data_IF_442423308820
#
_entry.id   IF_442423308820
#
_cell.length_a   1.000
_cell.length_b   1.000
_cell.length_c   1.000
_cell.angle_alpha   90.00
_cell.angle_beta   90.00
_cell.angle_gamma   90.00
#
_symmetry.space_group_name_H-M   'P 1'
#
loop_
_entity.id
_entity.type
_entity.pdbx_description
1 polymer ?
#
# COMPACT_ATOMS: atom_id res chain seq x y z
N UNK A 1 22.07 -9.31 30.37
CA UNK A 1 21.20 -9.05 28.91
C UNK A 1 20.39 -7.84 29.27
N UNK A 2 20.13 -6.85 29.03
CA UNK A 2 18.91 -5.94 29.57
C UNK A 2 17.88 -6.35 28.61
N UNK A 3 16.74 -6.78 28.71
CA UNK A 3 15.77 -7.16 27.55
C UNK A 3 14.97 -6.08 27.35
N UNK A 4 15.45 -5.26 26.84
CA UNK A 4 14.06 -4.09 26.75
C UNK A 4 13.31 -4.47 25.56
N UNK A 5 11.93 -4.72 26.29
CA UNK A 5 10.86 -4.93 25.45
C UNK A 5 11.18 -3.57 23.96
N UNK A 6 11.22 -4.46 22.71
CA UNK A 6 11.22 -4.12 21.37
C UNK A 6 9.76 -2.92 21.13
N UNK A 7 10.38 -1.59 21.13
CA UNK A 7 9.08 -0.77 20.38
C UNK A 7 7.82 -1.40 19.66
N UNK A 8 6.84 -0.94 20.19
CA UNK A 8 5.45 -1.73 18.91
C UNK A 8 6.27 -1.42 17.33
N UNK A 9 5.63 -2.10 15.88
CA UNK A 9 5.83 -1.69 14.52
C UNK A 9 5.72 -2.86 14.13
N UNK A 10 6.72 -2.98 12.77
CA UNK A 10 6.72 -3.49 12.37
C UNK A 10 7.89 -4.32 12.26
N UNK A 11 8.09 -5.45 12.32
CA UNK A 11 8.98 -6.47 12.44
C UNK A 11 9.16 -7.67 10.83
N UNK A 12 10.56 -8.10 10.96
CA UNK A 12 10.57 -8.74 9.97
C UNK A 12 11.68 -10.34 10.79
N UNK A 13 10.83 -11.70 10.66
CA UNK A 13 12.15 -12.65 11.28
C UNK A 13 13.25 -12.78 10.31
N UNK A 14 14.08 -13.20 10.72
CA UNK A 14 15.73 -13.18 9.94
C UNK A 14 16.50 -13.88 10.47
N UNK A 15 16.97 -15.01 10.32
CA UNK A 15 17.59 -16.55 10.94
C UNK A 15 17.31 -16.61 12.54
N UNK A 16 15.76 -16.37 12.50
CA UNK A 16 15.30 -16.79 13.85
C UNK A 16 15.50 -15.54 14.72
N UNK A 17 15.75 -14.54 14.52
CA UNK A 17 15.78 -13.02 15.32
C UNK A 17 15.13 -12.01 14.63
N UNK A 18 14.38 -11.33 15.44
CA UNK A 18 13.12 -10.47 15.03
C UNK A 18 14.51 -8.68 15.11
N UNK A 19 13.71 -8.60 13.66
CA UNK A 19 14.38 -6.83 13.28
C UNK A 19 13.45 -6.13 13.07
N UNK A 20 13.57 -4.79 13.45
CA UNK A 20 12.40 -3.90 13.29
C UNK A 20 12.82 -3.18 11.65
N UNK A 21 11.92 -3.44 11.18
CA UNK A 21 11.53 -3.09 9.44
C UNK A 21 11.36 -1.42 9.56
N UNK A 22 12.72 -1.87 8.71
CA UNK A 22 12.93 0.11 8.48
C UNK A 22 12.15 0.48 6.83
N UNK A 23 12.41 1.51 6.59
CA UNK A 23 11.81 1.82 5.31
C UNK A 23 11.87 3.78 5.33
N UNK A 24 12.08 3.85 3.61
CA UNK A 24 12.37 5.12 3.10
C UNK A 24 12.55 5.31 1.66
N UNK A 25 11.10 5.76 0.95
CA UNK A 25 10.50 5.83 -0.10
C UNK A 25 10.03 4.31 -0.30
N UNK A 26 10.60 3.70 -1.07
CA UNK A 26 10.90 2.50 -2.25
C UNK A 26 11.99 2.10 -1.79
N UNK A 27 12.60 1.67 -0.24
CA UNK A 27 13.51 0.87 -0.24
C UNK A 27 13.00 -0.11 1.38
N UNK A 28 13.34 -0.61 1.73
CA UNK A 28 13.44 -1.66 2.82
C UNK A 28 14.50 -2.33 3.42
N UNK A 29 14.74 -2.12 4.25
CA UNK A 29 16.02 -2.79 5.04
C UNK A 29 16.07 -2.84 6.56
N UNK A 30 16.57 -4.43 7.09
CA UNK A 30 16.66 -4.13 8.33
C UNK A 30 17.82 -3.45 8.51
N UNK A 31 18.27 -3.29 10.06
CA UNK A 31 19.91 -3.10 10.82
C UNK A 31 19.68 -3.87 12.18
N UNK A 32 21.60 -3.70 12.41
CA UNK A 32 22.07 -5.00 13.16
C UNK A 32 23.40 -4.16 13.39
N UNK A 33 23.72 -4.06 14.99
CA UNK A 33 24.80 -3.21 15.35
C UNK A 33 26.17 -4.28 15.38
N UNK A 34 26.05 -5.61 14.51
CA UNK A 34 27.14 -6.52 14.53
C UNK A 34 26.28 -7.44 13.12
N UNK A 35 27.84 -7.36 13.14
CA UNK A 35 27.87 -8.43 11.35
C UNK A 35 26.85 -9.60 12.09
N UNK A 36 25.59 -9.76 11.25
CA UNK A 36 25.01 -11.50 11.18
C UNK A 36 25.59 -11.95 9.83
N UNK A 37 26.01 -11.71 8.84
CA UNK A 37 25.94 -12.46 7.78
C UNK A 37 26.47 -11.61 6.42
N UNK A 38 27.46 -11.93 5.28
CA UNK A 38 27.47 -11.62 3.81
C UNK A 38 26.50 -10.83 3.40
N UNK A 39 25.02 -11.16 3.77
CA UNK A 39 24.04 -10.03 3.12
C UNK A 39 23.60 -8.60 3.80
N UNK A 40 24.29 -8.60 4.95
CA UNK A 40 24.32 -7.55 6.07
C UNK A 40 25.83 -6.91 5.38
N UNK A 41 25.51 -5.58 4.74
CA UNK A 41 26.48 -4.50 4.55
C UNK A 41 26.99 -3.30 5.24
N UNK A 42 28.10 -3.38 6.19
CA UNK A 42 28.37 -2.37 7.02
C UNK A 42 28.44 -0.98 6.23
N UNK A 43 27.36 0.15 6.84
CA UNK A 43 26.77 1.21 6.21
C UNK A 43 27.84 2.18 6.60
N UNK A 44 27.83 2.19 8.27
CA UNK A 44 28.89 3.89 8.79
C UNK A 44 29.42 2.70 10.09
N UNK A 45 30.38 3.21 11.21
CA UNK A 45 31.22 2.64 12.14
C UNK A 45 29.97 1.79 13.01
N UNK A 46 28.94 2.07 13.13
CA UNK A 46 28.09 1.93 14.23
C UNK A 46 26.92 0.21 13.78
N UNK A 47 26.70 0.65 12.48
CA UNK A 47 25.30 -0.51 11.92
C UNK A 47 25.80 -1.08 10.51
N UNK A 48 25.48 -2.33 10.53
CA UNK A 48 25.20 -3.27 9.58
C UNK A 48 23.63 -3.27 8.78
N UNK A 49 23.81 -3.27 8.13
CA UNK A 49 22.29 -3.44 6.92
C UNK A 49 21.99 -4.34 5.73
N UNK A 50 21.06 -4.93 6.05
CA UNK A 50 20.65 -5.51 5.05
C UNK A 50 19.36 -5.09 4.14
N UNK A 51 19.99 -4.74 3.10
CA UNK A 51 18.46 -4.28 2.29
C UNK A 51 17.30 -5.70 1.79
N UNK A 52 16.00 -5.56 1.62
CA UNK A 52 15.39 -6.34 1.42
C UNK A 52 14.36 -6.03 0.34
N UNK A 53 15.08 -7.15 -0.62
CA UNK A 53 14.56 -7.01 -1.85
C UNK A 53 13.52 -7.89 -2.64
N UNK A 54 12.90 -8.57 -3.79
CA UNK A 54 11.97 -9.40 -4.29
C UNK A 54 11.47 -10.66 -3.69
N UNK A 55 13.23 -11.19 -4.02
CA UNK A 55 13.97 -12.55 -4.19
C UNK A 55 13.74 -12.92 -1.88
N UNK A 56 13.58 -11.73 -1.32
CA UNK A 56 13.38 -11.89 0.02
C UNK A 56 12.27 -12.89 0.74
N UNK A 57 11.90 -13.95 0.83
CA UNK A 57 11.07 -14.42 1.36
C UNK A 57 10.94 -14.37 3.03
N UNK A 58 10.56 -13.80 3.87
CA UNK A 58 10.74 -13.49 5.03
C UNK A 58 9.65 -13.30 6.10
N UNK A 59 9.50 -13.66 7.16
CA UNK A 59 7.74 -13.23 8.13
C UNK A 59 8.14 -11.97 8.37
N UNK A 60 6.86 -11.61 7.90
CA UNK A 60 6.67 -9.98 7.94
C UNK A 60 5.41 -10.03 8.99
N UNK A 61 5.87 -9.41 10.32
CA UNK A 61 4.59 -8.68 11.37
C UNK A 61 4.62 -7.67 11.64
N UNK A 62 3.29 -7.27 12.44
CA UNK A 62 3.14 -6.24 13.41
C UNK A 62 3.04 -6.23 15.03
N UNK A 63 3.93 -6.32 15.79
CA UNK A 63 3.70 -6.30 16.96
C UNK A 63 2.92 -5.13 17.77
N UNK A 64 2.13 -5.37 18.77
CA UNK A 64 1.34 -4.44 19.19
C UNK A 64 1.17 -5.08 20.63
N UNK A 65 1.06 -3.93 21.80
CA UNK A 65 0.98 -4.23 22.90
C UNK A 65 -0.14 -3.50 23.60
N UNK A 66 -1.13 -3.84 23.27
CA UNK A 66 -2.58 -3.13 23.95
C UNK A 66 -3.23 -4.00 25.02
N UNK A 67 -3.63 -2.87 26.14
CA UNK A 67 -3.78 -2.93 27.23
C UNK A 67 -5.01 -2.28 27.99
N UNK A 68 -4.84 -2.47 29.13
CA UNK A 68 -5.84 -1.54 30.28
C UNK A 68 -4.76 -1.09 31.66
N UNK A 69 -4.77 0.44 31.46
CA UNK A 69 -4.37 0.86 33.01
C UNK A 69 -5.37 1.44 33.66
N UNK A 70 -5.90 0.58 34.85
CA UNK A 70 -6.65 1.22 35.56
C UNK A 70 -8.29 2.03 34.78
N UNK A 71 -8.61 0.95 34.24
CA UNK A 71 -9.51 1.51 33.34
C UNK A 71 -9.61 2.14 31.82
N UNK A 72 -8.74 2.60 31.75
CA UNK A 72 -8.30 3.41 30.53
C UNK A 72 -7.36 2.69 29.47
N UNK A 73 -7.96 1.92 28.16
CA UNK A 73 -6.73 1.59 27.28
C UNK A 73 -5.74 2.53 26.94
N UNK A 74 -4.97 1.17 26.87
CA UNK A 74 -3.67 1.60 26.67
C UNK A 74 -2.51 0.73 25.75
N UNK A 75 -1.35 1.56 25.37
CA UNK A 75 -0.35 0.37 24.54
C UNK A 75 0.97 1.09 25.62
N UNK A 76 1.21 -0.71 25.32
CA UNK A 76 3.06 -0.85 26.16
C UNK A 76 3.59 -0.46 25.01
N UNK A 77 4.78 0.49 25.38
CA UNK A 77 5.80 0.60 24.25
C UNK A 77 6.87 0.38 24.42
N UNK A 78 7.90 0.31 25.70
CA UNK A 78 8.96 0.03 25.90
C UNK A 78 8.94 -0.53 27.48
N UNK A 79 10.18 -0.79 27.78
CA UNK A 79 10.75 -0.88 29.06
C UNK A 79 11.98 0.11 29.21
N UNK A 80 11.98 0.84 30.64
CA UNK A 80 12.80 1.27 31.06
C UNK A 80 13.61 0.10 31.88
N UNK A 81 14.42 0.92 32.72
CA UNK A 81 15.45 -0.75 33.74
C UNK A 81 14.63 -0.84 35.05
N UNK A 82 13.06 -0.19 35.06
CA UNK A 82 12.69 -0.57 35.97
C UNK A 82 11.25 0.07 36.27
N UNK A 83 10.35 0.11 34.62
CA UNK A 83 9.23 0.64 34.55
C UNK A 83 8.76 -0.25 32.95
N UNK A 84 7.75 -0.34 32.91
CA UNK A 84 6.90 -0.23 31.36
C UNK A 84 6.73 1.36 30.93
N UNK A 85 7.24 1.79 29.76
CA UNK A 85 6.67 3.01 28.88
C UNK A 85 5.34 2.85 28.48
N UNK A 86 3.80 3.82 28.84
CA UNK A 86 2.69 3.17 28.78
C UNK A 86 2.20 4.20 28.01
N UNK A 87 1.31 4.12 27.31
CA UNK A 87 0.83 5.15 26.34
C UNK A 87 -0.71 5.37 26.04
N UNK A 88 -1.33 6.35 26.15
CA UNK A 88 -3.21 6.61 25.66
C UNK A 88 -3.21 7.79 25.04
N UNK A 89 -3.94 7.67 24.10
CA UNK A 89 -4.67 9.04 23.58
C UNK A 89 -6.37 8.88 24.14
N UNK A 90 -6.82 8.99 25.14
CA UNK A 90 -7.67 8.86 26.24
C UNK A 90 -7.38 10.15 26.58
N UNK A 91 -7.57 11.39 27.27
CA UNK A 91 -7.57 12.60 27.34
C UNK A 91 -7.73 12.62 29.03
N UNK A 92 -8.93 11.75 29.16
CA UNK A 92 -8.75 11.36 30.55
C UNK A 92 -7.85 11.05 31.62
N UNK A 93 -6.70 10.46 30.93
CA UNK A 93 -5.40 10.03 31.31
C UNK A 93 -4.94 10.92 32.12
N UNK A 94 -5.09 12.16 32.02
CA UNK A 94 -4.02 13.35 33.22
C UNK A 94 -4.49 13.37 34.46
N UNK A 95 -5.75 12.83 35.03
CA UNK A 95 -5.70 12.74 36.62
C UNK A 95 -4.88 11.15 37.10
N UNK A 96 -4.74 10.40 35.93
CA UNK A 96 -3.82 9.19 36.23
C UNK A 96 -2.12 9.58 36.41
N UNK A 97 -2.00 11.13 35.94
CA UNK A 97 -0.84 11.37 36.00
C UNK A 97 0.25 10.78 34.54
N UNK A 98 -0.91 10.78 33.31
CA UNK A 98 0.05 10.52 32.37
C UNK A 98 0.34 12.26 31.77
N UNK A 99 1.28 12.36 30.61
CA UNK A 99 1.67 13.38 30.32
C UNK A 99 2.40 13.34 28.91
N UNK A 100 1.84 14.35 28.06
CA UNK A 100 2.44 14.46 26.79
C UNK A 100 4.19 14.62 26.73
N UNK A 101 4.29 13.58 26.25
CA UNK A 101 5.88 13.24 25.65
C UNK A 101 6.43 14.49 24.50
N UNK A 102 5.16 14.80 23.74
CA UNK A 102 5.10 15.84 22.19
C UNK A 102 4.12 16.26 22.48
N UNK A 103 3.91 17.60 21.91
CA UNK A 103 2.61 18.21 21.47
C UNK A 103 1.46 17.41 20.29
N UNK A 104 2.49 16.86 20.03
CA UNK A 104 1.11 15.91 18.93
C UNK A 104 1.36 14.26 18.88
N UNK A 105 2.25 13.88 20.37
CA UNK A 105 1.74 12.98 20.46
C UNK A 105 0.76 12.24 21.33
N UNK A 106 0.68 10.80 21.38
CA UNK A 106 0.09 10.34 22.62
C UNK A 106 0.63 10.52 24.13
N UNK A 107 -0.13 10.68 25.33
CA UNK A 107 0.10 10.95 26.94
C UNK A 107 0.48 9.27 26.97
N UNK A 108 1.31 9.61 27.97
CA UNK A 108 2.93 8.83 28.66
C UNK A 108 2.96 8.74 29.73
N UNK A 109 3.01 7.46 30.40
CA UNK A 109 3.02 7.21 31.45
C UNK A 109 4.10 6.19 32.15
N UNK A 110 5.18 6.15 33.13
CA UNK A 110 5.84 5.00 33.65
C UNK A 110 4.99 4.19 34.74
N UNK A 111 5.04 3.20 33.92
CA UNK A 111 4.19 2.17 34.77
C UNK A 111 5.65 0.98 35.81
N UNK A 112 5.23 0.95 37.07
CA UNK A 112 6.24 0.35 37.73
C UNK A 112 5.62 -1.05 37.14
N UNK A 113 6.82 -2.36 37.33
CA UNK A 113 6.62 -3.58 36.82
C UNK A 113 5.43 -4.36 37.41
N UNK A 114 5.60 -4.45 38.35
CA UNK A 114 4.25 -5.05 39.58
C UNK A 114 3.02 -4.24 39.63
N UNK A 115 2.95 -3.15 39.08
CA UNK A 115 1.93 -1.97 39.32
C UNK A 115 0.29 -3.51 38.75
N UNK A 116 -0.37 -3.65 39.83
CA UNK A 116 -1.39 -5.06 39.64
C UNK A 116 -2.50 -4.34 38.60
N UNK A 117 -2.74 -2.94 38.22
CA UNK A 117 -3.42 -2.46 37.49
C UNK A 117 -3.45 -2.26 36.04
N UNK A 118 -2.29 -2.79 35.65
CA UNK A 118 -1.47 -2.21 34.01
C UNK A 118 -1.76 -4.32 33.83
N UNK A 119 -2.22 -4.43 33.01
CA UNK A 119 -2.98 -5.69 32.28
C UNK A 119 -2.68 -5.58 30.43
N UNK A 120 -1.75 -6.26 30.01
CA UNK A 120 -1.35 -6.17 28.46
C UNK A 120 -1.36 -7.63 28.17
N UNK A 121 -1.31 -7.28 26.47
CA UNK A 121 -1.12 -9.13 25.81
C UNK A 121 0.04 -8.52 24.92
N UNK A 122 0.89 -9.20 24.43
CA UNK A 122 1.76 -8.65 23.08
C UNK A 122 0.58 -9.65 22.10
N UNK A 123 0.67 -9.14 21.04
CA UNK A 123 -0.18 -9.37 19.80
C UNK A 123 1.60 -9.11 18.68
N UNK A 124 0.85 -10.54 17.86
CA UNK A 124 1.93 -10.54 16.63
C UNK A 124 0.79 -11.16 15.57
N UNK A 125 0.97 -9.99 14.57
CA UNK A 125 -0.31 -10.29 13.31
C UNK A 125 0.88 -10.30 12.09
N UNK A 126 0.53 -11.55 11.45
CA UNK A 126 1.67 -11.40 10.28
C UNK A 126 0.96 -10.41 9.20
N UNK A 127 1.85 -10.23 8.57
CA UNK A 127 1.16 -9.24 7.46
C UNK A 127 2.15 -9.64 6.37
N UNK A 128 1.61 -9.61 5.26
CA UNK A 128 2.53 -9.67 3.80
C UNK A 128 4.10 -8.47 3.72
N UNK A 129 4.67 -9.41 3.06
CA UNK A 129 5.61 -8.40 2.61
C UNK A 129 5.54 -7.24 1.91
N UNK A 130 6.08 -5.67 2.49
CA UNK A 130 5.72 -4.99 1.69
C UNK A 130 7.11 -4.75 0.72
N UNK A 131 7.70 -4.75 0.71
CA UNK A 131 9.24 -5.34 -0.38
C UNK A 131 8.47 -6.02 -1.90
N UNK A 132 7.83 -6.89 -1.20
CA UNK A 132 7.11 -7.81 -2.43
C UNK A 132 6.00 -7.41 -3.35
N UNK A 133 4.86 -6.78 -2.13
CA UNK A 133 3.73 -6.25 -2.87
C UNK A 133 4.41 -4.78 -3.95
N UNK A 134 5.32 -4.02 -3.54
CA UNK A 134 5.54 -2.75 -3.97
C UNK A 134 6.24 -3.52 -5.13
N UNK A 135 7.21 -4.34 -5.68
CA UNK A 135 7.82 -4.73 -6.80
C UNK A 135 6.80 -5.63 -7.48
N UNK A 136 5.66 -6.52 -6.67
CA UNK A 136 4.57 -6.99 -7.46
C UNK A 136 3.87 -5.11 -8.61
N UNK A 137 3.53 -4.57 -8.01
CA UNK A 137 2.88 -3.41 -8.56
C UNK A 137 4.10 -3.07 -9.49
N UNK A 138 5.25 -2.82 -9.00
CA UNK A 138 6.25 -2.24 -10.30
C UNK A 138 6.15 -3.43 -11.36
N UNK A 139 6.17 -4.22 -11.47
CA UNK A 139 5.97 -5.36 -13.08
C UNK A 139 4.92 -4.67 -13.13
N UNK A 140 3.96 -4.70 -12.41
CA UNK A 140 2.09 -4.63 -13.63
C UNK A 140 2.33 -3.71 -14.08
N UNK A 141 2.74 -2.39 -13.19
CA UNK A 141 2.78 -1.05 -13.94
C UNK A 141 3.73 -1.29 -15.41
N UNK A 142 5.52 -2.04 -15.65
CA UNK A 142 5.63 -2.01 -16.67
C UNK A 142 5.03 -3.12 -18.32
N UNK A 143 4.03 -3.96 -17.00
CA UNK A 143 3.47 -4.76 -18.40
C UNK A 143 2.09 -3.81 -18.92
N UNK A 144 2.01 -3.46 -17.75
CA UNK A 144 0.29 -2.05 -18.51
C UNK A 144 1.00 -0.96 -19.15
N UNK A 145 2.26 -0.27 -19.34
CA UNK A 145 2.68 0.14 -20.04
C UNK A 145 2.62 -0.22 -21.56
N UNK A 146 3.03 -1.53 -21.44
CA UNK A 146 3.21 -2.37 -22.74
C UNK A 146 1.81 -2.72 -23.31
N UNK A 147 1.03 -3.03 -22.67
CA UNK A 147 -0.22 -3.39 -22.79
C UNK A 147 -0.94 -1.60 -23.44
N UNK A 148 -1.04 -0.87 -22.84
CA UNK A 148 -1.63 0.34 -23.37
C UNK A 148 -0.76 1.05 -24.85
N UNK A 149 0.00 0.31 -25.30
CA UNK A 149 0.51 0.62 -26.36
C UNK A 149 -0.49 -0.31 -27.56
N UNK A 150 -0.95 -1.60 -27.07
CA UNK A 150 -1.77 -2.18 -27.92
C UNK A 150 -3.62 -1.89 -27.98
N UNK A 151 -4.09 -1.31 -27.14
CA UNK A 151 -5.13 -0.18 -26.61
C UNK A 151 -5.12 0.71 -27.90
N UNK A 152 -5.32 0.20 -29.01
CA UNK A 152 -5.11 0.94 -30.04
C UNK A 152 -6.47 1.81 -30.63
N UNK A 153 -6.87 2.84 -31.52
CA UNK A 153 -7.95 3.25 -31.88
C UNK A 153 -8.83 2.39 -31.54
N UNK A 154 -10.04 3.15 -31.02
CA UNK A 154 -11.59 2.33 -30.69
C UNK A 154 -11.30 0.94 -29.70
N UNK A 155 -10.47 0.56 -29.06
CA UNK A 155 -10.16 -0.15 -28.01
C UNK A 155 -10.33 0.33 -26.94
N UNK A 156 -11.20 -0.36 -26.22
CA UNK A 156 -12.22 0.09 -24.68
C UNK A 156 -11.12 -1.23 -24.20
N UNK A 157 -10.61 -0.51 -22.79
CA UNK A 157 -9.89 -1.34 -21.84
C UNK A 157 -10.12 -0.71 -20.48
N UNK A 158 -11.02 -2.09 -19.70
CA UNK A 158 -11.34 -1.85 -18.02
C UNK A 158 -10.67 -2.42 -17.28
N UNK A 159 -9.64 -2.18 -16.34
CA UNK A 159 -9.02 -3.16 -15.02
C UNK A 159 -9.64 -2.52 -14.04
N UNK A 160 -10.58 -3.68 -13.53
CA UNK A 160 -11.14 -3.81 -12.41
C UNK A 160 -10.60 -4.65 -10.82
N UNK A 161 -10.75 -4.39 -9.87
CA UNK A 161 -10.48 -5.28 -8.78
C UNK A 161 -12.01 -6.68 -8.90
N UNK A 162 -11.16 -7.59 -8.93
CA UNK A 162 -12.01 -9.33 -9.01
C UNK A 162 -13.44 -8.87 -7.88
N UNK A 163 -13.09 -8.53 -6.29
CA UNK A 163 -14.31 -8.71 -5.57
C UNK A 163 -14.99 -7.51 -5.55
N UNK A 164 -14.45 -6.21 -6.48
CA UNK A 164 -15.54 -5.28 -6.40
C UNK A 164 -15.19 -4.45 -7.81
N UNK A 165 -16.10 -4.80 -8.76
CA UNK A 165 -15.86 -3.75 -10.04
C UNK A 165 -16.06 -2.77 -10.19
N UNK A 166 -16.25 -2.12 -9.05
CA UNK A 166 -16.40 -0.37 -8.65
C UNK A 166 -15.03 0.28 -9.04
N UNK A 167 -14.00 -0.15 -8.11
CA UNK A 167 -12.83 0.07 -8.19
C UNK A 167 -11.81 -0.61 -9.38
N UNK A 168 -12.11 0.28 -10.34
CA UNK A 168 -11.65 0.52 -11.96
C UNK A 168 -10.29 1.53 -12.39
N UNK A 169 -9.69 1.34 -13.55
CA UNK A 169 -9.36 2.12 -14.33
C UNK A 169 -9.57 2.08 -15.67
N UNK A 170 -10.19 2.52 -16.38
CA UNK A 170 -10.87 2.65 -17.57
C UNK A 170 -9.87 3.49 -18.46
N UNK A 171 -10.02 2.89 -20.13
CA UNK A 171 -9.49 3.74 -21.06
C UNK A 171 -10.33 3.61 -22.39
N UNK A 172 -10.15 4.41 -23.05
CA UNK A 172 -10.89 4.91 -23.88
C UNK A 172 -9.72 5.59 -25.21
N UNK A 173 -9.80 4.40 -26.00
CA UNK A 173 -8.69 4.95 -27.23
C UNK A 173 -9.00 5.33 -28.67
N UNK A 174 -8.88 6.61 -28.56
CA UNK A 174 -9.07 7.95 -30.01
C UNK A 174 -7.78 7.46 -30.80
N UNK A 175 -8.27 8.14 -32.18
CA UNK A 175 -7.32 7.97 -32.79
C UNK A 175 -6.08 8.81 -32.47
N UNK A 176 -6.17 10.04 -31.90
CA UNK A 176 -5.37 11.11 -31.32
C UNK A 176 -4.79 11.13 -29.93
N UNK A 177 -5.73 10.56 -29.56
CA UNK A 177 -5.70 10.43 -27.61
C UNK A 177 -5.96 9.05 -26.96
N UNK A 178 -5.86 8.86 -25.55
CA UNK A 178 -5.93 7.69 -24.72
C UNK A 178 -6.67 8.33 -23.77
N UNK A 179 -7.73 8.46 -23.45
CA UNK A 179 -8.21 8.97 -21.94
C UNK A 179 -8.33 7.56 -21.03
N UNK A 180 -8.02 7.78 -20.16
CA UNK A 180 -8.06 6.95 -18.50
C UNK A 180 -9.17 7.82 -17.14
N UNK A 181 -9.51 7.02 -17.15
CA UNK A 181 -10.35 7.46 -16.34
C UNK A 181 -11.07 6.25 -14.82
N UNK A 182 -11.42 7.01 -13.75
CA UNK A 182 -10.78 6.42 -12.33
C UNK A 182 -12.05 7.26 -11.64
N UNK A 183 -12.72 5.86 -10.75
CA UNK A 183 -14.10 6.70 -10.51
C UNK A 183 -13.53 7.41 -8.66
N UNK A 184 -14.26 7.87 -8.07
CA UNK A 184 -14.36 9.20 -7.33
C UNK A 184 -14.89 8.78 -5.93
N UNK A 185 -15.01 9.23 -5.06
CA UNK A 185 -15.69 8.92 -3.41
C UNK A 185 -17.18 8.82 -3.85
N UNK A 186 -17.68 9.21 -4.66
CA UNK A 186 -19.73 8.80 -5.11
C UNK A 186 -19.60 7.79 -5.86
N UNK A 187 -18.50 7.17 -6.24
CA UNK A 187 -18.43 5.54 -6.70
C UNK A 187 -17.77 4.08 -5.79
N UNK A 188 -16.89 4.99 -5.11
CA UNK A 188 -16.21 4.55 -3.86
C UNK A 188 -15.74 4.85 -2.89
N UNK A 189 -16.44 4.93 -1.74
CA UNK A 189 -16.74 5.71 -0.81
C UNK A 189 -15.21 5.79 -0.05
N UNK A 190 -14.41 4.88 -0.24
CA UNK A 190 -13.19 4.93 0.85
C UNK A 190 -12.23 5.68 -0.44
N UNK A 191 -12.05 5.92 -1.13
CA UNK A 191 -11.22 6.21 -2.00
C UNK A 191 -10.98 7.60 -1.48
N UNK A 192 -9.05 7.00 -1.52
CA UNK A 192 -8.15 8.03 -1.30
C UNK A 192 -7.93 9.44 -2.35
N UNK A 193 -9.25 10.52 -2.67
CA UNK A 193 -9.31 11.15 -3.65
C UNK A 193 -7.76 12.19 -3.79
N UNK A 194 -7.29 12.49 -2.76
CA UNK A 194 -6.02 13.45 -2.52
C UNK A 194 -4.64 12.61 -3.25
N UNK A 195 -4.86 11.40 -3.35
CA UNK A 195 -3.80 10.57 -4.06
C UNK A 195 -3.89 10.47 -5.45
N UNK A 196 -5.10 10.76 -6.37
CA UNK A 196 -5.75 10.80 -7.50
C UNK A 196 -5.23 12.49 -8.15
N UNK A 197 -5.29 13.41 -6.95
CA UNK A 197 -5.09 14.65 -7.68
C UNK A 197 -3.54 14.61 -7.26
N UNK A 198 -2.41 14.36 -6.62
CA UNK A 198 -1.50 14.33 -6.11
C UNK A 198 -1.03 13.51 -7.04
N UNK A 199 -0.53 12.74 -8.13
CA UNK A 199 -0.37 11.81 -9.39
C UNK A 199 -0.79 12.28 -10.43
N UNK A 200 -1.55 13.61 -10.74
CA UNK A 200 -1.74 14.11 -11.59
C UNK A 200 -2.75 13.74 -12.70
N UNK A 201 -4.30 13.23 -11.47
CA UNK A 201 -5.09 12.68 -12.53
C UNK A 201 -6.52 14.74 -12.32
N UNK A 202 -6.80 14.32 -13.11
CA UNK A 202 -7.95 15.75 -13.09
C UNK A 202 -9.26 15.46 -12.36
N UNK A 203 -9.48 15.99 -11.65
CA UNK A 203 -10.91 16.16 -11.13
C UNK A 203 -12.25 15.65 -12.06
N UNK A 204 -13.07 14.64 -11.55
CA UNK A 204 -14.81 14.85 -12.07
C UNK A 204 -14.67 16.71 -12.46
N UNK A 205 -15.60 16.90 -13.35
CA UNK A 205 -16.83 17.99 -13.66
C UNK A 205 -17.75 17.22 -14.62
N UNK A 206 -19.05 18.23 -14.57
CA UNK A 206 -20.47 17.72 -14.94
C UNK A 206 -20.53 17.05 -16.23
N UNK A 207 -19.21 17.34 -17.39
CA UNK A 207 -19.29 17.07 -19.05
C UNK A 207 -18.39 15.22 -18.35
N UNK A 208 -17.65 14.84 -17.08
CA UNK A 208 -17.18 13.54 -16.69
C UNK A 208 -16.92 13.64 -15.71
N UNK A 209 -17.68 12.47 -15.36
CA UNK A 209 -17.80 12.42 -13.96
C UNK A 209 -16.93 11.61 -13.22
N UNK A 210 -15.58 11.03 -13.95
CA UNK A 210 -14.94 10.00 -13.00
C UNK A 210 -13.59 11.44 -13.13
N UNK A 211 -12.65 10.95 -12.34
CA UNK A 211 -11.42 11.64 -12.61
C UNK A 211 -10.62 10.76 -13.73
N UNK A 212 -9.74 11.92 -14.33
CA UNK A 212 -9.67 11.69 -16.10
C UNK A 212 -7.73 11.87 -15.93
N UNK A 213 -7.34 11.36 -16.79
CA UNK A 213 -5.98 11.40 -17.29
C UNK A 213 -5.41 11.33 -18.68
N UNK A 214 -5.09 11.92 -20.00
CA UNK A 214 -5.45 11.99 -21.31
C UNK A 214 -3.78 11.96 -21.80
N UNK A 215 -3.33 11.13 -22.65
CA UNK A 215 -2.18 10.96 -22.82
C UNK A 215 -2.62 10.89 -24.79
N UNK A 216 -1.93 12.12 -25.53
CA UNK A 216 -2.14 12.68 -26.68
C UNK A 216 -1.03 11.19 -27.60
N UNK A 217 -1.62 11.17 -28.83
CA UNK A 217 -0.99 10.29 -29.65
C UNK A 217 -0.46 10.63 -31.18
N UNK A 218 0.85 10.61 -31.46
CA UNK A 218 1.64 9.03 -30.77
C UNK A 218 2.23 9.67 -29.72
N UNK A 219 2.64 8.54 -28.81
CA UNK A 219 3.62 8.83 -27.44
C UNK A 219 4.50 8.11 -27.69
N UNK A 220 5.30 8.67 -26.59
CA UNK A 220 6.86 8.03 -25.77
C UNK A 220 6.64 6.88 -24.90
N UNK A 221 7.22 6.02 -25.01
CA UNK A 221 7.20 4.78 -24.33
C UNK A 221 7.19 5.65 -22.55
N UNK A 222 7.59 6.70 -22.48
CA UNK A 222 8.17 7.44 -21.17
C UNK A 222 6.91 8.28 -20.74
N UNK A 223 5.58 8.28 -21.38
CA UNK A 223 4.27 8.65 -21.47
C UNK A 223 3.11 7.64 -20.92
N UNK A 224 3.62 6.71 -21.93
CA UNK A 224 3.17 5.33 -21.44
C UNK A 224 3.22 5.16 -19.93
N UNK A 225 4.80 4.91 -19.91
CA UNK A 225 5.36 4.42 -18.08
C UNK A 225 4.33 5.60 -17.32
N UNK A 226 4.60 6.86 -17.65
CA UNK A 226 3.83 7.71 -16.48
C UNK A 226 1.96 7.48 -15.97
N UNK A 227 1.40 6.98 -17.38
CA UNK A 227 0.10 6.54 -17.44
C UNK A 227 0.18 5.71 -16.36
N UNK A 228 0.44 4.69 -16.74
CA UNK A 228 0.51 3.57 -16.27
C UNK A 228 0.46 3.28 -14.51
N UNK A 229 1.66 4.44 -14.31
CA UNK A 229 2.08 4.56 -13.20
C UNK A 229 0.66 5.31 -12.16
N UNK A 230 0.43 5.83 -12.75
CA UNK A 230 -1.34 6.93 -12.59
C UNK A 230 -2.10 5.73 -12.15
N UNK A 231 -2.07 5.38 -12.89
CA UNK A 231 -3.12 4.18 -13.00
C UNK A 231 -3.06 3.23 -11.92
N UNK A 232 -1.56 2.81 -11.59
CA UNK A 232 -0.87 1.72 -10.05
C UNK A 232 -1.14 2.67 -9.05
N UNK A 233 -1.10 4.28 -8.95
CA UNK A 233 -1.67 4.34 -7.73
C UNK A 233 -3.25 4.09 -7.51
N UNK A 234 -3.56 4.86 -8.24
CA UNK A 234 -5.27 4.58 -8.48
C UNK A 234 -5.68 3.36 -7.64
N UNK A 235 -5.50 2.20 -8.10
CA UNK A 235 -5.52 0.93 -8.30
C UNK A 235 -5.37 0.45 -6.56
N UNK A 236 -3.92 0.61 -6.47
CA UNK A 236 -2.98 -0.06 -5.23
C UNK A 236 -3.67 1.15 -4.10
N UNK A 237 -3.14 2.21 -4.11
CA UNK A 237 -3.16 3.13 -3.15
C UNK A 237 -4.29 3.97 -2.64
N UNK A 238 -5.29 4.44 -3.83
CA UNK A 238 -6.34 4.96 -3.50
C UNK A 238 -7.71 4.21 -3.14
N UNK A 239 -7.76 3.37 -4.14
CA UNK A 239 -8.64 1.82 -3.46
C UNK A 239 -8.42 1.14 -2.72
N UNK A 240 -7.00 0.56 -2.62
CA UNK A 240 -6.56 0.10 -1.29
C UNK A 240 -6.25 -1.75 -1.82
N UNK A 241 -6.29 -2.03 -3.49
CA UNK A 241 -6.02 -3.32 -3.97
C UNK A 241 -4.74 -3.60 -3.58
N UNK A 242 -4.08 -4.56 -2.67
CA UNK A 242 -3.18 -5.09 -2.32
C UNK A 242 -2.43 -5.92 -2.93
N UNK A 243 -2.55 -6.74 -4.32
CA UNK A 243 -2.20 -7.26 -5.04
C UNK A 243 -2.75 -7.10 -6.77
N UNK A 244 -1.63 -7.02 -7.68
CA UNK A 244 -2.68 -7.50 -9.17
C UNK A 244 -2.46 -8.29 -9.23
N UNK A 245 -2.26 -9.46 -8.52
CA UNK A 245 -3.72 -10.75 -9.19
C UNK A 245 -5.01 -10.43 -8.26
N UNK A 246 -5.57 -9.54 -7.66
CA UNK A 246 -6.46 -9.18 -7.40
C UNK A 246 -7.27 -8.61 -8.49
N UNK A 247 -7.03 -8.35 -9.99
CA UNK A 247 -7.00 -7.54 -11.14
C UNK A 247 -7.58 -8.52 -11.96
N UNK A 248 -8.78 -7.68 -12.34
CA UNK A 248 -9.23 -8.42 -14.02
C UNK A 248 -9.51 -7.58 -14.70
N UNK A 249 -9.22 -7.76 -16.45
CA UNK A 249 -9.96 -6.92 -17.14
C UNK A 249 -10.90 -7.54 -18.53
N UNK A 250 -11.19 -6.04 -18.79
CA UNK A 250 -12.04 -6.44 -20.14
C UNK A 250 -11.80 -5.65 -20.93
N UNK A 251 -11.53 -6.20 -22.39
CA UNK A 251 -10.93 -5.23 -23.89
C UNK A 251 -12.07 -5.17 -24.42
N UNK A 252 -12.31 -4.64 -25.21
CA UNK A 252 -13.02 -4.06 -26.59
C UNK A 252 -13.09 -3.90 -27.60
N UNK A 253 -12.98 -3.87 -28.85
CA UNK A 253 -12.70 -3.20 -29.92
C UNK A 253 -14.53 -2.76 -30.19
N UNK A 254 -14.97 -1.51 -30.34
CA UNK A 254 -16.27 -1.16 -30.74
C UNK A 254 -15.67 -0.79 -32.62
N UNK A 255 -16.82 -1.30 -33.09
CA UNK A 255 -16.27 -1.42 -34.65
C UNK A 255 -17.95 -0.37 -35.09
N UNK A 256 -17.53 0.53 -36.12
CA UNK A 256 -18.63 1.17 -36.76
C UNK A 256 -19.45 0.37 -37.29
N UNK A 257 -20.94 0.00 -36.20
CA UNK A 257 -21.89 -0.46 -36.37
C UNK A 257 -22.37 -1.70 -36.57
N UNK A 258 -21.25 -2.45 -35.97
CA UNK A 258 -20.80 -4.02 -36.12
C UNK A 258 -20.90 -4.14 -34.62
N UNK A 259 -21.55 -6.28 -33.93
CA UNK A 259 -20.68 -6.83 -32.80
C UNK A 259 -19.27 -6.41 -32.16
N UNK A 260 -19.54 -6.20 -30.90
CA UNK A 260 -18.14 -5.70 -30.23
C UNK A 260 -17.42 -7.50 -30.41
N UNK A 261 -15.99 -6.99 -30.54
CA UNK A 261 -15.14 -8.36 -30.35
C UNK A 261 -14.03 -7.86 -29.20
N UNK A 262 -14.15 -8.92 -28.37
CA UNK A 262 -13.08 -8.94 -27.67
C UNK A 262 -11.81 -9.00 -27.91
N UNK A 263 -10.96 -8.23 -27.58
CA UNK A 263 -8.99 -7.34 -27.54
C UNK A 263 -8.66 -8.56 -26.15
N UNK A 264 -7.55 -9.50 -26.85
CA UNK A 264 -6.48 -10.12 -25.65
C UNK A 264 -5.48 -9.10 -25.55
N UNK A 265 -5.03 -8.88 -24.13
CA UNK A 265 -4.17 -7.72 -24.44
C UNK A 265 -3.38 -8.96 -23.08
N UNK A 266 -2.52 -10.15 -24.12
CA UNK A 266 -1.39 -11.07 -23.18
C UNK A 266 -0.51 -10.24 -22.22
N UNK A 267 -0.37 -9.63 -22.69
CA UNK A 267 1.50 -8.98 -21.79
C UNK A 267 0.93 -8.02 -20.60
N UNK A 268 -0.41 -8.03 -20.20
CA UNK A 268 -0.93 -7.11 -19.19
C UNK A 268 -1.05 -8.34 -17.65
N UNK A 269 -0.71 -9.98 -18.59
CA UNK A 269 -0.36 -10.57 -17.24
C UNK A 269 -1.75 -10.39 -16.12
N UNK A 270 -2.93 -10.10 -16.27
CA UNK A 270 -4.05 -10.86 -15.89
C UNK A 270 -5.55 -11.56 -16.72
N UNK A 271 -6.06 -11.71 -15.39
CA UNK A 271 -7.12 -12.88 -16.20
C UNK A 271 -8.60 -12.01 -17.12
N UNK A 272 -8.99 -12.27 -18.12
CA UNK A 272 -9.99 -12.16 -18.74
C UNK A 272 -11.18 -12.18 -18.07
N UNK A 273 -11.76 -11.23 -18.04
CA UNK A 273 -13.35 -11.58 -17.57
C UNK A 273 -14.29 -12.22 -18.60
N UNK A 274 -14.77 -13.40 -19.02
CA UNK A 274 -15.91 -13.16 -19.40
C UNK A 274 -17.27 -13.51 -19.25
N UNK A 275 -17.85 -12.26 -19.45
CA UNK A 275 -19.59 -12.03 -19.08
C UNK A 275 -20.03 -11.51 -20.24
N UNK A 276 -21.69 -12.52 -20.39
CA UNK A 276 -22.09 -11.94 -21.55
C UNK A 276 -23.19 -10.45 -21.06
N UNK A 277 -22.73 -9.53 -22.28
CA UNK A 277 -23.68 -8.60 -21.93
C UNK A 277 -24.70 -7.94 -21.03
N UNK A 278 -24.54 -6.72 -20.11
CA UNK A 278 -25.75 -6.45 -19.33
C UNK A 278 -24.99 -4.98 -19.90
N UNK A 279 -25.99 -4.46 -20.42
CA UNK A 279 -25.74 -2.85 -20.14
C UNK A 279 -25.69 -2.05 -19.29
N UNK A 280 -24.90 -1.32 -19.28
CA UNK A 280 -25.38 0.01 -18.22
C UNK A 280 -25.33 1.11 -19.46
#
# INVERSE_FOLDING_TARGET
MNDRLPAPGRFVRYRDVAYRLLHSADRWWIASDHAVDESFTRTDRRYFVKHLGPDDVLDCYDLARPGTYRGLAVEVLTTTPQAYVVTTRDQRADVEGFAKADHRGPLEKLVAFDDPELRFNTELTPVPAPWQIAHAWELFAERLTGALRDVTDRVFLVIHAADDPKRYVQFAAGPDRLDAEAPGADVVEDALEFLLRRFGWVEPGVAQPNWTSSLRRPALTAEFAQLARRCVVALNRSYGITSPDDLRYRAWHEPAGARTAAVKLPGLGLGLTTERHSQV
#
